data_IF_747760505506
#
_entry.id   IF_747760505506
#
_cell.length_a   1.000
_cell.length_b   1.000
_cell.length_c   1.000
_cell.angle_alpha   90.00
_cell.angle_beta   90.00
_cell.angle_gamma   90.00
#
_symmetry.space_group_name_H-M   'P 1'
#
loop_
_entity.id
_entity.type
_entity.pdbx_description
1 polymer ?
#
# COMPACT_ATOMS: atom_id res chain seq x y z
N UNK A 1 10.56 32.51 2.40
CA UNK A 1 9.29 31.45 3.18
C UNK A 1 9.54 30.24 2.52
N UNK A 2 9.25 29.02 3.89
CA UNK A 2 9.38 27.97 3.63
C UNK A 2 7.94 27.26 3.16
N UNK A 3 7.35 27.28 1.91
CA UNK A 3 6.45 26.66 1.70
C UNK A 3 6.49 25.03 1.54
N UNK A 4 7.38 24.69 2.48
CA UNK A 4 7.98 22.98 2.26
C UNK A 4 7.71 22.28 3.60
N UNK A 5 7.13 22.42 4.78
CA UNK A 5 7.14 21.45 5.76
C UNK A 5 4.88 20.90 5.60
N UNK A 6 3.90 21.70 5.29
CA UNK A 6 3.09 21.47 5.15
C UNK A 6 2.26 20.16 4.80
N UNK A 7 3.38 19.94 3.14
CA UNK A 7 2.49 18.65 2.14
C UNK A 7 3.79 18.00 1.76
N UNK A 8 4.06 17.62 2.78
CA UNK A 8 5.18 16.49 2.81
C UNK A 8 4.56 14.72 2.77
N UNK A 9 3.47 14.84 3.26
CA UNK A 9 2.24 13.92 3.03
C UNK A 9 1.93 13.53 1.58
N UNK A 10 2.21 14.42 0.67
CA UNK A 10 2.16 14.55 -1.07
C UNK A 10 3.29 14.14 -1.41
N UNK A 11 4.43 14.50 -0.98
CA UNK A 11 5.23 14.22 -1.32
C UNK A 11 6.26 12.48 -0.99
N UNK A 12 5.63 12.58 -0.07
CA UNK A 12 6.30 10.78 0.42
C UNK A 12 5.32 10.02 -0.27
N UNK A 13 4.70 9.41 -1.47
CA UNK A 13 4.46 8.29 -2.13
C UNK A 13 5.50 8.61 -2.93
N UNK A 14 5.97 9.95 -3.63
CA UNK A 14 6.76 9.49 -4.46
C UNK A 14 8.75 9.84 -4.20
N UNK A 15 8.42 9.86 -3.10
CA UNK A 15 9.70 9.98 -2.28
C UNK A 15 9.78 8.25 -2.06
N UNK A 16 9.31 7.56 -1.59
CA UNK A 16 9.14 6.30 -1.34
C UNK A 16 9.21 5.34 -2.20
N UNK A 17 8.68 5.83 -3.59
CA UNK A 17 9.31 5.43 -4.98
C UNK A 17 10.30 4.87 -5.48
N UNK A 18 10.69 6.81 -5.52
CA UNK A 18 12.12 6.33 -6.06
C UNK A 18 13.37 5.80 -5.04
N UNK A 19 12.90 5.92 -3.30
CA UNK A 19 13.78 4.66 -2.77
C UNK A 19 13.61 3.31 -3.27
N UNK A 20 12.41 2.56 -3.51
CA UNK A 20 12.14 1.26 -3.93
C UNK A 20 13.16 0.97 -5.45
N UNK A 21 12.71 1.50 -6.23
CA UNK A 21 13.46 1.47 -7.40
C UNK A 21 14.52 1.77 -8.17
N UNK A 22 15.64 2.76 -7.12
CA UNK A 22 16.83 2.96 -7.33
C UNK A 22 17.83 1.57 -6.81
N UNK A 23 18.81 1.69 -7.89
CA UNK A 23 19.71 0.88 -7.70
C UNK A 23 20.28 1.40 -6.22
N UNK A 24 20.62 0.52 -5.37
CA UNK A 24 21.49 0.88 -4.47
C UNK A 24 23.14 0.67 -5.00
N UNK A 25 24.12 1.74 -4.79
CA UNK A 25 25.48 1.14 -5.10
C UNK A 25 26.21 0.14 -3.90
N UNK A 26 25.40 0.01 -2.88
CA UNK A 26 25.84 -1.06 -2.05
C UNK A 26 25.54 -2.55 -1.80
N UNK A 27 24.30 -2.50 -2.79
CA UNK A 27 24.03 -4.02 -2.64
C UNK A 27 23.99 -4.12 -4.63
N UNK A 28 24.05 -3.34 -5.23
CA UNK A 28 23.61 -3.46 -6.83
C UNK A 28 22.28 -3.67 -7.09
N UNK A 29 21.53 -3.39 -6.37
CA UNK A 29 19.99 -4.21 -6.58
C UNK A 29 19.31 -3.12 -6.29
N UNK A 30 17.82 -3.17 -6.48
CA UNK A 30 16.87 -2.09 -5.95
C UNK A 30 16.62 -2.86 -4.70
N UNK A 31 16.16 -1.76 -3.63
CA UNK A 31 15.41 -2.14 -2.67
C UNK A 31 14.53 -3.15 -2.28
N UNK A 32 13.24 -2.64 -2.98
CA UNK A 32 12.49 -3.52 -3.86
C UNK A 32 12.47 -5.26 -3.95
N UNK A 33 13.86 -5.34 -5.20
CA UNK A 33 14.31 -6.46 -5.49
C UNK A 33 14.86 -7.03 -4.30
N UNK A 34 15.48 -6.75 -3.34
CA UNK A 34 15.89 -7.38 -2.11
C UNK A 34 14.63 -7.85 -1.20
N UNK A 35 13.81 -7.07 -1.48
CA UNK A 35 12.11 -7.70 -0.32
C UNK A 35 11.61 -8.36 -0.95
N UNK A 36 11.30 -8.24 -2.36
CA UNK A 36 9.90 -8.66 -2.88
C UNK A 36 10.80 -10.15 -3.83
N UNK A 37 11.98 -10.24 -4.03
CA UNK A 37 12.89 -11.21 -4.92
C UNK A 37 12.45 -10.69 -6.59
N UNK A 38 11.45 -9.94 -6.90
CA UNK A 38 11.26 -9.06 -8.36
C UNK A 38 11.79 -7.78 -8.80
N UNK A 39 11.54 -7.74 -9.92
CA UNK A 39 12.25 -6.37 -10.40
C UNK A 39 10.59 -5.03 -10.05
N UNK A 40 10.95 -4.43 -9.70
CA UNK A 40 10.12 -2.75 -9.44
C UNK A 40 9.76 -2.19 -10.98
N UNK A 41 8.66 -2.97 -11.52
CA UNK A 41 7.66 -2.80 -12.27
C UNK A 41 6.51 -2.03 -11.69
N UNK A 42 6.91 -0.13 -11.72
CA UNK A 42 5.58 0.40 -10.83
C UNK A 42 5.13 -0.18 -10.08
N UNK A 43 5.57 -0.47 -8.57
CA UNK A 43 4.93 -1.76 -7.60
C UNK A 43 3.38 -1.18 -7.50
N UNK A 44 2.70 -2.40 -8.10
CA UNK A 44 1.20 -2.02 -7.69
C UNK A 44 0.83 -1.64 -6.03
N UNK A 45 2.03 -2.32 -4.89
CA UNK A 45 2.34 -1.72 -3.74
C UNK A 45 2.17 -0.27 -3.80
N UNK A 46 2.80 0.58 -4.40
CA UNK A 46 2.69 2.08 -4.79
C UNK A 46 1.82 2.74 -5.11
N UNK A 47 1.44 2.20 -6.41
CA UNK A 47 0.13 2.75 -6.79
C UNK A 47 -0.97 2.53 -6.20
N UNK A 48 -1.49 1.44 -5.46
CA UNK A 48 -2.47 1.47 -4.65
C UNK A 48 -2.33 2.44 -3.15
N UNK A 49 -1.41 2.53 -2.86
CA UNK A 49 -0.98 3.61 -1.67
C UNK A 49 -0.83 4.95 -2.05
N UNK A 50 -0.92 5.09 -3.08
CA UNK A 50 -1.14 6.61 -3.76
C UNK A 50 -2.18 6.86 -4.51
N UNK A 51 -2.78 5.64 -5.09
CA UNK A 51 -4.54 5.97 -5.09
C UNK A 51 -4.83 6.01 -4.21
N UNK A 52 -4.98 5.39 -2.95
CA UNK A 52 -5.36 5.24 -1.65
C UNK A 52 -5.07 6.89 -0.93
N UNK A 53 -3.97 7.51 -1.28
CA UNK A 53 -3.63 9.19 -0.27
C UNK A 53 -4.01 9.68 -1.19
N UNK A 54 -4.58 10.01 -2.80
CA UNK A 54 -5.11 10.27 -3.43
C UNK A 54 -6.93 10.85 -2.78
N UNK A 55 -7.17 9.55 -2.51
CA UNK A 55 -8.59 9.25 -2.44
C UNK A 55 -8.94 9.61 -1.32
N UNK A 56 -8.00 9.49 0.02
CA UNK A 56 -7.91 10.05 1.26
C UNK A 56 -7.89 11.58 1.30
N UNK A 57 -7.30 12.54 0.26
CA UNK A 57 -6.82 13.73 0.65
C UNK A 57 -8.24 14.68 0.12
N UNK A 58 -9.20 13.74 -1.14
CA UNK A 58 -10.20 14.33 -1.65
C UNK A 58 -11.61 14.04 -0.72
N UNK A 59 -11.81 12.84 0.23
CA UNK A 59 -12.69 12.89 0.93
C UNK A 59 -12.41 13.31 2.04
N UNK A 60 -14.07 13.52 2.69
CA UNK A 60 -14.02 14.20 4.22
C UNK A 60 -13.60 13.50 4.96
N UNK A 61 -13.21 13.55 6.58
CA UNK A 61 -12.82 12.94 7.44
C UNK A 61 -13.65 11.76 7.90
N UNK A 62 -14.88 12.12 8.01
CA UNK A 62 -16.39 11.73 8.27
C UNK A 62 -16.32 10.12 7.45
N UNK A 63 -16.50 10.83 6.14
CA UNK A 63 -17.00 9.47 5.12
C UNK A 63 -15.00 8.53 4.96
N UNK A 64 -14.35 9.35 4.92
CA UNK A 64 -13.80 8.44 4.76
C UNK A 64 -13.48 7.21 6.11
N UNK A 65 -13.71 7.48 7.56
CA UNK A 65 -13.50 6.58 8.74
C UNK A 65 -14.66 5.74 8.02
N UNK A 66 -15.68 6.56 7.70
CA UNK A 66 -16.85 4.78 7.10
C UNK A 66 -16.42 3.86 6.19
N UNK A 67 -16.16 5.05 5.09
CA UNK A 67 -15.44 3.60 3.95
C UNK A 67 -14.08 3.17 4.15
N UNK A 68 -13.41 3.43 5.63
CA UNK A 68 -12.08 2.14 5.82
C UNK A 68 -12.99 1.51 6.92
N UNK A 69 -14.09 1.32 7.32
CA UNK A 69 -14.67 0.88 8.30
C UNK A 69 -15.26 -0.36 7.00
N UNK A 70 -15.97 -0.05 6.26
CA UNK A 70 -16.17 -0.75 5.10
C UNK A 70 -15.58 -1.67 4.48
N UNK A 71 -14.57 -1.20 3.94
CA UNK A 71 -13.10 -1.93 3.41
C UNK A 71 -12.53 -2.98 4.45
N UNK A 72 -12.20 -2.70 5.50
CA UNK A 72 -12.38 -3.46 6.99
C UNK A 72 -12.85 -4.58 7.02
N UNK A 73 -14.21 -4.27 7.34
CA UNK A 73 -15.53 -5.27 7.16
C UNK A 73 -15.27 -6.21 5.37
N UNK A 74 -15.06 -5.80 4.59
CA UNK A 74 -15.03 -6.55 3.32
C UNK A 74 -13.34 -7.74 3.43
N UNK A 75 -12.43 -7.14 4.39
CA UNK A 75 -11.42 -7.78 4.13
C UNK A 75 -11.78 -8.78 5.06
N UNK A 76 -12.13 -8.64 6.27
CA UNK A 76 -12.27 -9.97 7.13
C UNK A 76 -13.27 -10.75 6.87
N UNK A 77 -14.38 -10.34 5.85
CA UNK A 77 -15.34 -11.46 5.52
C UNK A 77 -14.60 -12.14 4.11
N UNK A 78 -13.78 -11.56 3.26
CA UNK A 78 -13.20 -12.59 2.68
C UNK A 78 -11.81 -13.25 3.13
N UNK A 79 -11.77 -13.09 4.29
CA UNK A 79 -10.39 -13.83 5.39
C UNK A 79 -11.37 -15.06 5.99
N UNK A 80 -12.08 -14.48 6.38
CA UNK A 80 -13.58 -15.72 7.23
C UNK A 80 -13.68 -16.66 5.89
N UNK A 81 -14.14 -16.33 5.28
CA UNK A 81 -14.29 -17.32 4.08
C UNK A 81 -13.08 -18.05 3.65
N UNK A 82 -12.12 -17.58 3.33
CA UNK A 82 -10.66 -18.54 3.38
C UNK A 82 -10.48 -19.14 4.17
N UNK A 83 -11.01 -18.98 5.42
CA UNK A 83 -10.67 -20.00 6.89
C UNK A 83 -11.93 -20.84 6.28
N UNK A 84 -12.85 -20.63 6.34
CA UNK A 84 -14.15 -21.81 6.38
C UNK A 84 -13.61 -22.66 5.35
N UNK A 85 -13.36 -22.05 4.23
CA UNK A 85 -12.92 -23.02 2.79
C UNK A 85 -11.83 -23.70 2.84
N UNK A 86 -10.43 -23.44 3.83
CA UNK A 86 -9.44 -24.30 4.30
C UNK A 86 -10.28 -25.08 5.38
N UNK A 87 -10.77 -25.05 6.46
CA UNK A 87 -11.29 -25.98 7.45
C UNK A 87 -12.20 -27.48 6.35
N UNK A 88 -12.73 -26.92 5.20
CA UNK A 88 -13.87 -27.65 4.21
C UNK A 88 -12.53 -28.43 3.78
N UNK A 89 -11.84 -28.11 3.28
CA UNK A 89 -10.72 -28.64 2.45
C UNK A 89 -9.97 -29.53 2.94
N UNK A 90 -9.77 -30.03 4.25
CA UNK A 90 -9.06 -31.38 4.84
C UNK A 90 -10.06 -31.31 6.17
N UNK A 91 -10.87 -32.38 5.66
CA UNK A 91 -11.76 -33.64 6.35
C UNK A 91 -10.41 -34.28 7.04
N UNK A 92 -11.12 -34.35 8.83
CA UNK A 92 -10.47 -35.37 9.65
C UNK A 92 -10.96 -36.59 9.19
#
# INVERSE_FOLDING_TARGET
MVQGSRQWHKKLPFTLLGYHTTIRTSTGATPYLLVHRTEAVIPVKVEIPSLRVIVEVEIDDDEWVKTRLEQLSLMNEKRLTSVEAKDKLSPN
#
